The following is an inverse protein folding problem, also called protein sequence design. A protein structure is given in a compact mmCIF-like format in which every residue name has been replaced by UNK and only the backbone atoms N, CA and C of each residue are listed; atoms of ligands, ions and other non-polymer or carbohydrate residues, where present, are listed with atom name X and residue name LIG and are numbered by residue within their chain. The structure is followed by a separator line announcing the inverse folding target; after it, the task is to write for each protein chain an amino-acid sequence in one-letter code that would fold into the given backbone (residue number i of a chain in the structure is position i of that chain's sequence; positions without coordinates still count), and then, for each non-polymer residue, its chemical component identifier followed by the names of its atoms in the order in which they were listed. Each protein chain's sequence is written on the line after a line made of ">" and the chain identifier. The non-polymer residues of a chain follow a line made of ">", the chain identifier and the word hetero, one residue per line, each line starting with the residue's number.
data_IF_592971200777
#
_entry.id   IF_592971200777
#
_cell.length_a   1.000
_cell.length_b   1.000
_cell.length_c   1.000
_cell.angle_alpha   90.00
_cell.angle_beta   90.00
_cell.angle_gamma   90.00
#
_symmetry.space_group_name_H-M   'P 1'
#
loop_
_entity.id
_entity.type
_entity.pdbx_description
1 polymer ?
#
# COMPACT_ATOMS: atom_id res chain seq x y z
N UNK A 1 5.34 -9.99 25.14
CA UNK A 1 5.54 -8.99 24.92
C UNK A 1 4.59 -8.26 23.95
N UNK A 2 4.42 -8.66 22.81
CA UNK A 2 3.56 -8.07 21.66
C UNK A 2 2.53 -8.24 21.85
N UNK A 3 1.78 -9.09 22.39
CA UNK A 3 0.41 -9.49 22.65
C UNK A 3 -0.22 -8.26 23.91
N UNK A 4 0.78 -8.35 24.66
CA UNK A 4 0.37 -6.91 26.27
C UNK A 4 0.79 -5.97 25.26
N UNK A 5 1.65 -5.33 25.01
CA UNK A 5 2.03 -3.60 24.98
C UNK A 5 1.90 -3.45 23.55
N UNK A 6 1.60 -4.49 22.61
CA UNK A 6 1.07 -3.93 20.92
C UNK A 6 2.40 -3.70 20.22
N UNK A 7 3.61 -3.37 21.13
CA UNK A 7 4.74 -3.33 20.18
C UNK A 7 5.21 -4.12 19.18
N UNK A 8 5.56 -3.39 17.90
CA UNK A 8 5.79 -4.17 16.58
C UNK A 8 4.37 -4.90 16.05
N UNK A 9 3.45 -4.40 16.45
CA UNK A 9 1.80 -5.14 16.40
C UNK A 9 1.33 -4.64 15.18
N UNK A 10 1.64 -3.31 14.23
CA UNK A 10 1.16 -2.67 13.47
C UNK A 10 2.13 -2.56 12.49
N UNK A 11 2.72 -1.41 12.33
CA UNK A 11 3.48 -0.89 10.62
C UNK A 11 4.79 -2.09 10.52
N UNK A 12 5.11 -2.30 12.28
CA UNK A 12 7.01 -3.35 12.21
C UNK A 12 8.13 -2.62 12.35
N UNK A 13 7.81 -0.86 12.19
CA UNK A 13 9.06 -0.23 12.42
C UNK A 13 10.11 -0.34 13.34
N UNK A 14 9.48 -0.53 14.65
CA UNK A 14 10.03 -0.72 15.64
C UNK A 14 10.28 -2.20 16.47
N UNK A 15 10.57 -2.96 15.13
CA UNK A 15 10.91 -4.84 15.67
C UNK A 15 12.26 -5.01 15.78
N UNK A 16 12.88 -4.10 14.93
CA UNK A 16 14.60 -4.49 15.61
C UNK A 16 15.11 -3.79 16.84
N UNK A 17 14.37 -2.48 17.60
CA UNK A 17 14.83 -2.13 18.29
C UNK A 17 14.12 -2.94 19.80
N UNK A 18 13.03 -3.59 19.61
CA UNK A 18 12.16 -4.48 20.29
C UNK A 18 13.22 -5.70 20.72
N UNK A 19 13.62 -6.18 19.54
CA UNK A 19 14.02 -7.48 19.19
C UNK A 19 15.50 -7.64 20.39
N UNK A 20 16.42 -5.88 20.13
CA UNK A 20 17.48 -5.22 20.64
C UNK A 20 17.66 -5.64 21.74
N UNK A 21 16.00 -4.49 22.33
CA UNK A 21 15.82 -4.76 24.08
C UNK A 21 15.69 -6.13 24.72
N UNK A 22 14.92 -6.89 24.26
CA UNK A 22 15.16 -8.49 24.48
C UNK A 22 16.27 -9.51 24.96
N UNK A 23 16.88 -9.36 23.37
CA UNK A 23 18.17 -9.50 23.57
C UNK A 23 19.20 -9.04 24.82
N UNK A 24 19.25 -7.76 24.85
CA UNK A 24 19.79 -7.38 25.99
C UNK A 24 19.75 -7.32 27.46
N UNK A 25 18.02 -7.59 27.40
CA UNK A 25 17.52 -7.85 28.85
C UNK A 25 17.29 -9.29 28.95
N UNK A 26 17.22 -10.08 27.99
CA UNK A 26 17.28 -11.66 28.48
C UNK A 26 18.47 -12.30 28.41
N UNK A 27 19.53 -11.43 27.47
CA UNK A 27 20.97 -12.50 27.30
C UNK A 27 20.60 -13.93 25.93
N UNK A 28 21.41 -15.00 27.12
CA UNK A 28 21.47 -16.04 25.83
C UNK A 28 20.13 -16.51 26.24
N UNK A 29 18.95 -16.42 26.96
CA UNK A 29 17.83 -16.86 26.32
C UNK A 29 16.88 -16.52 25.36
N UNK A 30 17.38 -15.34 25.07
CA UNK A 30 16.76 -15.12 23.90
C UNK A 30 17.24 -15.04 22.52
N UNK A 31 16.85 -15.68 21.17
CA UNK A 31 17.27 -15.59 20.06
C UNK A 31 16.12 -15.11 18.83
N UNK A 32 17.17 -13.88 18.68
CA UNK A 32 16.48 -12.91 17.59
C UNK A 32 16.61 -13.80 16.11
N UNK A 33 16.93 -14.73 15.97
CA UNK A 33 16.88 -15.49 14.67
C UNK A 33 15.78 -15.82 14.63
N UNK A 34 14.72 -14.82 13.27
CA UNK A 34 13.59 -15.30 12.79
C UNK A 34 13.33 -16.53 12.29
N UNK A 35 12.50 -17.45 12.82
CA UNK A 35 11.88 -18.40 12.38
C UNK A 35 10.99 -18.27 11.45
N UNK A 36 11.78 -18.62 10.54
CA UNK A 36 11.55 -19.01 8.87
C UNK A 36 10.07 -19.08 8.74
N UNK A 37 9.28 -17.81 8.44
CA UNK A 37 7.70 -18.20 8.38
C UNK A 37 7.35 -18.47 7.15
N UNK A 38 6.89 -19.89 6.95
CA UNK A 38 5.75 -20.17 6.23
C UNK A 38 5.11 -18.82 5.31
N UNK A 39 5.42 -18.78 3.92
CA UNK A 39 4.47 -17.86 3.07
C UNK A 39 3.30 -17.46 3.19
N UNK A 40 2.62 -18.72 3.64
CA UNK A 40 1.10 -18.20 4.31
C UNK A 40 0.69 -19.62 5.01
N UNK A 41 -0.34 -20.15 5.22
CA UNK A 41 -1.42 -21.42 5.94
C UNK A 41 -0.95 -22.46 4.72
N UNK A 42 -1.43 -21.92 3.53
CA UNK A 42 -1.17 -22.89 2.48
C UNK A 42 -0.14 -23.24 2.02
N UNK A 43 1.09 -23.00 2.59
CA UNK A 43 2.18 -24.14 2.33
C UNK A 43 2.89 -23.79 3.66
N UNK A 44 3.64 -24.49 3.57
CA UNK A 44 5.22 -24.84 4.71
C UNK A 44 6.38 -23.97 4.22
N UNK A 45 6.64 -23.91 2.47
CA UNK A 45 7.92 -23.10 2.11
C UNK A 45 7.66 -21.24 2.08
N UNK A 46 8.49 -21.05 2.37
CA UNK A 46 9.37 -19.50 2.87
C UNK A 46 8.68 -18.52 1.42
N UNK A 47 8.65 -17.23 2.21
CA UNK A 47 9.23 -16.43 0.56
C UNK A 47 10.15 -16.74 -0.10
N UNK A 48 11.02 -16.58 0.63
CA UNK A 48 12.80 -16.83 -0.34
C UNK A 48 12.45 -18.28 -1.13
N UNK A 49 12.16 -19.38 -0.61
CA UNK A 49 12.08 -20.68 -1.24
C UNK A 49 11.08 -20.34 -2.32
N UNK A 50 10.24 -19.98 -2.30
CA UNK A 50 9.27 -20.13 -3.06
C UNK A 50 9.76 -19.07 -4.36
N UNK A 51 10.46 -17.94 -4.24
CA UNK A 51 11.05 -17.02 -4.84
C UNK A 51 12.05 -17.91 -6.01
N UNK A 52 12.87 -18.44 -5.14
CA UNK A 52 14.30 -19.07 -5.67
C UNK A 52 13.72 -20.39 -6.97
N UNK A 53 12.59 -20.83 -6.09
CA UNK A 53 11.91 -22.03 -6.92
C UNK A 53 11.32 -21.74 -8.38
N UNK A 54 10.75 -20.03 -8.24
CA UNK A 54 10.01 -20.43 -9.38
C UNK A 54 11.05 -19.21 -10.85
N UNK A 55 11.88 -18.78 -10.27
CA UNK A 55 13.21 -18.78 -11.08
C UNK A 55 14.12 -20.15 -11.70
N UNK A 56 14.60 -21.18 -10.42
CA UNK A 56 14.86 -22.58 -11.03
C UNK A 56 14.36 -23.36 -11.56
N UNK A 57 13.02 -23.56 -11.56
CA UNK A 57 12.24 -24.16 -12.35
C UNK A 57 11.40 -23.59 -13.50
N UNK A 58 11.78 -22.39 -13.09
CA UNK A 58 11.22 -21.69 -14.92
C UNK A 58 9.62 -21.56 -14.93
N UNK A 59 9.31 -21.52 -13.25
CA UNK A 59 7.66 -21.24 -13.29
C UNK A 59 6.67 -19.94 -13.37
N UNK A 60 6.03 -20.22 -15.11
CA UNK A 60 5.21 -19.02 -14.95
C UNK A 60 4.03 -18.57 -15.08
N UNK A 61 3.41 -19.68 -14.41
CA UNK A 61 1.89 -19.31 -13.81
C UNK A 61 1.90 -19.63 -12.50
N UNK A 62 0.71 -18.69 -12.00
CA UNK A 62 0.63 -19.11 -10.24
C UNK A 62 0.07 -20.63 -10.30
N UNK A 63 -0.46 -21.58 -10.86
CA UNK A 63 -0.82 -22.39 -10.74
C UNK A 63 0.25 -23.33 -10.97
N UNK A 64 1.22 -23.37 -11.87
CA UNK A 64 2.75 -24.18 -11.69
C UNK A 64 3.32 -23.68 -10.62
N UNK A 65 3.30 -22.76 -9.96
CA UNK A 65 4.33 -22.73 -8.51
C UNK A 65 3.34 -23.45 -7.76
N UNK A 66 2.05 -23.41 -7.09
CA UNK A 66 1.06 -23.92 -6.52
C UNK A 66 1.59 -25.49 -6.76
N UNK A 67 1.23 -26.63 -7.68
CA UNK A 67 1.39 -27.71 -8.53
C UNK A 67 2.66 -27.90 -7.70
N UNK A 68 3.70 -27.12 -8.17
CA UNK A 68 5.21 -27.96 -7.58
C UNK A 68 5.46 -27.46 -6.36
N UNK A 69 4.88 -26.95 -5.72
CA UNK A 69 5.17 -26.49 -4.16
C UNK A 69 3.84 -27.18 -3.60
N UNK A 70 3.50 -28.39 -3.97
CA UNK A 70 2.33 -28.86 -2.93
C UNK A 70 1.11 -28.41 -2.46
N UNK A 71 0.76 -27.05 -2.94
CA UNK A 71 0.20 -26.46 -2.08
C UNK A 71 -1.39 -26.79 -1.48
N UNK A 72 -1.60 -26.15 -0.37
CA UNK A 72 -2.54 -27.32 0.47
C UNK A 72 -4.11 -26.74 -0.47
N UNK A 73 -3.73 -25.12 -0.87
CA UNK A 73 -5.20 -25.38 -1.56
C UNK A 73 -5.11 -25.36 -2.78
N UNK A 74 -6.17 -25.17 -3.84
CA UNK A 74 -6.36 -25.22 -5.66
C UNK A 74 -5.85 -23.87 -5.71
N UNK A 75 -6.59 -22.92 -5.18
CA UNK A 75 -6.80 -21.48 -5.71
C UNK A 75 -5.82 -20.66 -4.38
N UNK A 76 -5.19 -21.20 -3.53
CA UNK A 76 -4.43 -20.21 -2.78
C UNK A 76 -5.23 -19.76 -1.65
N UNK A 77 -4.51 -18.81 -1.10
CA UNK A 77 -5.01 -17.64 -0.25
C UNK A 77 -4.97 -16.23 -0.43
N UNK A 78 -5.63 -15.31 0.23
CA UNK A 78 -5.37 -13.62 0.16
C UNK A 78 -4.03 -13.31 -0.18
N UNK A 79 -2.97 -13.91 0.91
CA UNK A 79 -1.73 -14.07 1.12
C UNK A 79 -1.15 -14.55 -0.05
N UNK A 80 -0.98 -15.61 -0.42
CA UNK A 80 -0.03 -16.06 -1.43
C UNK A 80 -0.71 -15.83 -2.97
N UNK A 81 -1.87 -15.51 -2.73
CA UNK A 81 -2.18 -15.04 -4.70
C UNK A 81 -1.80 -13.55 -4.62
N UNK A 82 -1.32 -12.87 -4.18
CA UNK A 82 -0.52 -11.26 -4.26
C UNK A 82 0.90 -11.86 -3.69
N UNK A 83 1.31 -12.53 -3.56
CA UNK A 83 2.88 -13.02 -2.78
C UNK A 83 3.40 -13.85 -4.84
N UNK A 84 2.52 -14.41 -5.01
CA UNK A 84 2.59 -15.25 -6.18
C UNK A 84 2.52 -14.16 -7.33
N UNK A 85 1.58 -13.56 -7.71
CA UNK A 85 1.38 -12.28 -8.85
C UNK A 85 2.56 -11.84 -8.28
N UNK A 86 3.34 -10.89 -7.09
CA UNK A 86 4.35 -9.73 -7.49
C UNK A 86 5.35 -10.88 -7.52
N UNK A 87 6.05 -11.86 -7.54
CA UNK A 87 7.01 -12.56 -7.46
C UNK A 87 7.19 -13.05 -9.37
N UNK A 88 5.48 -13.83 -10.05
CA UNK A 88 6.02 -13.41 -11.29
C UNK A 88 5.89 -12.53 -12.20
N UNK A 89 5.65 -11.51 -12.02
CA UNK A 89 6.03 -10.26 -12.66
C UNK A 89 7.74 -9.91 -12.22
N UNK A 90 8.07 -9.97 -11.03
CA UNK A 90 9.22 -10.02 -11.10
C UNK A 90 10.33 -10.49 -11.70
N UNK A 91 9.91 -12.05 -12.01
CA UNK A 91 10.56 -13.21 -12.34
C UNK A 91 10.37 -13.66 -13.97
N UNK A 92 9.63 -13.17 -14.66
CA UNK A 92 9.06 -13.03 -15.66
C UNK A 92 8.71 -11.61 -16.11
N UNK A 93 8.97 -10.37 -16.25
CA UNK A 93 8.65 -9.34 -16.80
C UNK A 93 8.83 -9.32 -18.31
N UNK A 94 7.50 -9.00 -18.70
CA UNK A 94 6.72 -8.79 -20.21
C UNK A 94 6.45 -10.14 -20.67
N UNK A 95 6.43 -11.31 -19.72
CA UNK A 95 6.12 -12.74 -20.32
C UNK A 95 5.23 -13.07 -19.32
N UNK A 96 4.64 -12.64 -18.06
CA UNK A 96 3.73 -12.55 -17.32
C UNK A 96 2.67 -11.83 -17.18
N UNK A 97 1.82 -12.05 -17.71
CA UNK A 97 0.57 -11.05 -17.14
C UNK A 97 -0.03 -11.18 -15.63
N UNK A 98 -0.08 -9.86 -15.37
CA UNK A 98 -0.42 -9.29 -14.47
C UNK A 98 -1.96 -9.93 -13.60
N UNK A 99 -1.97 -10.22 -12.77
CA UNK A 99 -3.56 -11.14 -12.51
C UNK A 99 -4.28 -9.46 -11.36
N UNK A 100 -4.92 -8.87 -12.01
CA UNK A 100 -5.88 -7.78 -11.72
C UNK A 100 -6.52 -7.82 -10.18
N UNK A 101 -6.69 -9.47 -10.17
CA UNK A 101 -7.58 -10.02 -9.33
C UNK A 101 -6.43 -10.04 -7.85
N UNK A 102 -5.37 -10.28 -8.26
CA UNK A 102 -4.36 -10.47 -7.22
C UNK A 102 -3.64 -9.89 -6.56
N UNK A 103 -4.53 -8.39 -7.15
CA UNK A 103 -4.00 -6.93 -6.70
C UNK A 103 -5.19 -6.43 -5.51
N UNK A 104 -6.17 -6.53 -5.95
CA UNK A 104 -7.72 -6.26 -4.95
C UNK A 104 -8.40 -7.65 -4.04
N UNK A 105 -7.40 -7.96 -3.48
CA UNK A 105 -7.76 -9.38 -2.61
C UNK A 105 -8.51 -8.22 -1.26
N UNK A 106 -7.93 -7.51 -0.71
CA UNK A 106 -8.15 -6.50 0.41
C UNK A 106 -9.14 -5.40 0.13
N UNK A 107 -10.27 -5.34 0.44
CA UNK A 107 -11.23 -4.51 0.75
C UNK A 107 -10.44 -3.47 1.09
N UNK A 108 -9.43 -2.76 1.69
CA UNK A 108 -9.15 -1.96 2.38
C UNK A 108 -7.87 -1.37 0.53
N UNK A 109 -8.11 -1.80 0.12
CA UNK A 109 -7.41 -1.57 -1.65
C UNK A 109 -8.65 -0.19 -1.71
N UNK A 110 -9.37 -0.54 -1.83
CA UNK A 110 -10.72 1.01 -1.88
C UNK A 110 -11.01 1.64 -0.56
N UNK A 111 -11.33 0.88 0.23
CA UNK A 111 -12.07 1.91 1.79
C UNK A 111 -11.17 1.11 2.59
N UNK A 112 -10.95 1.71 3.52
CA UNK A 112 -9.89 1.60 5.31
C UNK A 112 -10.99 1.19 5.95
N UNK A 113 -11.01 0.06 6.54
CA UNK A 113 -12.23 0.12 8.12
C UNK A 113 -11.76 0.41 9.27
N UNK A 114 -12.90 2.16 9.81
CA UNK A 114 -12.11 2.53 11.14
C UNK A 114 -13.05 1.57 12.09
N UNK A 115 -12.11 2.17 13.40
CA UNK A 115 -12.34 1.46 14.98
C UNK A 115 -14.07 1.00 14.74
N UNK A 116 -14.62 2.23 14.12
CA UNK A 116 -16.23 1.64 14.88
C UNK A 116 -16.91 1.25 13.93
N UNK A 117 -16.35 1.09 12.90
CA UNK A 117 -16.77 -0.24 11.63
C UNK A 117 -17.39 0.73 10.59
N UNK A 118 -17.04 1.92 10.66
CA UNK A 118 -17.22 2.70 9.38
C UNK A 118 -16.04 2.74 8.51
N UNK A 119 -16.25 3.62 7.20
CA UNK A 119 -14.83 3.21 6.40
C UNK A 119 -14.72 4.80 5.97
N UNK A 120 -12.92 4.94 6.24
CA UNK A 120 -12.77 6.22 5.59
C UNK A 120 -12.42 5.86 3.35
N UNK A 121 -12.86 7.04 2.82
CA UNK A 121 -12.90 7.04 1.38
C UNK A 121 -11.71 8.37 1.51
N UNK A 122 -10.70 7.82 0.39
CA UNK A 122 -9.44 8.70 -0.19
C UNK A 122 -9.72 8.91 -1.51
N UNK A 123 -10.44 9.94 -2.24
CA UNK A 123 -10.25 10.86 -3.39
C UNK A 123 -8.47 10.79 -4.04
N UNK A 124 -8.40 10.29 -4.79
CA UNK A 124 -6.69 10.61 -5.43
C UNK A 124 -6.41 11.72 -5.46
N UNK A 125 -5.37 12.00 -5.04
CA UNK A 125 -5.12 13.42 -5.17
C UNK A 125 -3.50 13.34 -5.84
N UNK A 126 -2.67 12.92 -7.33
CA UNK A 126 -1.60 12.92 -7.54
C UNK A 126 -0.62 14.44 -7.07
N UNK A 127 0.17 13.84 -6.99
CA UNK A 127 1.40 14.64 -6.12
C UNK A 127 1.48 15.37 -5.22
N UNK A 128 -0.20 15.31 -4.85
CA UNK A 128 -1.25 16.00 -3.45
C UNK A 128 -1.50 17.44 -4.33
N UNK A 129 -1.84 17.72 -5.91
CA UNK A 129 -1.87 18.56 -6.33
C UNK A 129 -3.79 18.79 -6.18
N UNK A 130 -4.68 19.78 -6.33
CA UNK A 130 -5.35 19.80 -6.62
C UNK A 130 -5.95 21.22 -6.80
N UNK A 131 -7.08 21.10 -8.10
CA UNK A 131 -7.49 22.44 -8.46
C UNK A 131 -8.85 22.94 -7.30
N UNK A 132 -9.31 24.13 -7.67
CA UNK A 132 -10.53 24.77 -6.75
C UNK A 132 -11.68 23.47 -7.62
N UNK A 133 -11.78 23.32 -8.63
CA UNK A 133 -13.01 22.38 -8.98
C UNK A 133 -13.16 20.82 -8.15
N UNK A 134 -11.84 20.29 -8.25
CA UNK A 134 -11.73 18.76 -7.79
C UNK A 134 -12.01 19.14 -5.86
N UNK A 135 -11.80 20.63 -5.29
CA UNK A 135 -11.80 20.43 -4.02
C UNK A 135 -13.32 20.98 -3.77
N UNK A 136 -14.01 21.27 -4.52
CA UNK A 136 -15.45 21.60 -4.79
C UNK A 136 -16.40 20.29 -4.55
N UNK A 137 -15.71 19.99 -5.81
CA UNK A 137 -16.48 18.00 -6.14
C UNK A 137 -15.88 17.35 -4.82
N UNK A 138 -15.19 17.36 -4.34
CA UNK A 138 -14.88 16.85 -2.74
C UNK A 138 -15.83 17.10 -2.12
N UNK A 139 -15.87 18.36 -2.04
CA UNK A 139 -16.58 18.82 -0.96
C UNK A 139 -18.25 18.41 -0.82
N UNK A 140 -19.07 19.03 -2.40
CA UNK A 140 -20.71 18.12 -2.85
C UNK A 140 -20.13 16.64 -2.55
N UNK A 141 -19.67 15.97 -2.72
CA UNK A 141 -20.11 14.25 -2.50
C UNK A 141 -19.87 14.30 -0.92
N UNK A 142 -19.01 14.77 -0.35
CA UNK A 142 -18.71 14.52 1.12
C UNK A 142 -20.18 15.18 2.37
N UNK A 143 -20.71 16.39 1.58
CA UNK A 143 -22.00 16.99 2.10
C UNK A 143 -22.80 15.97 1.76
N UNK A 144 -23.43 15.27 0.13
CA UNK A 144 -24.35 14.70 -0.34
C UNK A 144 -24.43 13.33 0.66
N UNK A 145 -23.07 12.66 1.23
CA UNK A 145 -22.79 11.45 1.99
C UNK A 145 -23.23 12.02 3.48
N UNK A 146 -22.83 12.89 4.18
CA UNK A 146 -23.50 13.26 5.28
C UNK A 146 -22.11 13.14 5.73
N UNK A 147 -21.03 12.95 5.20
CA UNK A 147 -19.47 12.53 5.93
C UNK A 147 -19.10 13.02 7.41
N UNK A 148 -19.15 12.75 8.42
CA UNK A 148 -19.09 13.68 9.70
C UNK A 148 -17.78 14.58 9.73
N UNK A 149 -16.83 13.81 9.35
CA UNK A 149 -15.62 14.44 9.28
C UNK A 149 -14.51 14.30 7.45
N UNK A 150 -13.53 15.38 7.30
CA UNK A 150 -12.65 15.58 6.97
C UNK A 150 -11.25 15.82 7.25
N UNK A 151 -9.88 14.92 6.91
CA UNK A 151 -8.81 15.77 7.16
C UNK A 151 -7.70 15.72 6.16
N UNK A 152 -6.62 16.42 6.10
CA UNK A 152 -6.07 17.02 5.07
C UNK A 152 -4.67 15.88 6.22
N UNK A 153 -4.19 14.73 5.27
CA UNK A 153 -3.16 14.09 5.76
C UNK A 153 -2.12 14.05 5.51
N UNK A 154 -0.99 13.76 6.10
CA UNK A 154 0.58 13.76 6.05
C UNK A 154 1.21 13.41 4.73
N UNK A 155 -0.04 12.74 4.26
CA UNK A 155 0.13 11.81 2.45
C UNK A 155 0.03 12.73 1.83
N UNK A 156 -0.40 14.15 2.26
CA UNK A 156 -0.97 15.09 0.94
C UNK A 156 -2.26 14.64 0.73
N UNK A 157 -3.09 14.25 0.98
CA UNK A 157 -4.63 13.88 0.59
C UNK A 157 -5.45 13.97 1.46
N UNK A 158 -6.68 14.17 1.11
CA UNK A 158 -7.95 14.21 2.23
C UNK A 158 -8.66 13.08 2.22
N UNK A 159 -9.03 12.66 3.76
CA UNK A 159 -9.63 11.75 3.91
C UNK A 159 -10.76 11.76 4.51
N UNK A 160 -12.05 11.11 3.81
CA UNK A 160 -13.39 11.24 4.19
C UNK A 160 -13.41 10.55 5.28
N UNK A 161 -13.88 10.82 6.28
CA UNK A 161 -13.82 9.34 7.55
C UNK A 161 -15.52 8.73 8.11
N UNK A 162 -15.94 8.17 8.75
CA UNK A 162 -17.29 7.36 8.76
C UNK A 162 -18.63 7.00 7.87
N UNK A 163 -17.79 6.75 7.00
CA UNK A 163 -18.85 6.54 5.49
C UNK A 163 -19.23 5.02 5.90
N UNK A 164 -20.16 4.74 5.65
CA UNK A 164 -21.04 3.82 6.01
C UNK A 164 -20.67 2.69 4.86
N UNK A 165 -20.68 1.34 4.87
CA UNK A 165 -20.41 0.08 3.84
C UNK A 165 -21.47 0.28 2.93
N UNK A 166 -22.66 0.80 2.96
CA UNK A 166 -23.56 0.62 2.07
C UNK A 166 -23.53 1.33 1.00
N UNK A 167 -23.10 3.18 1.45
CA UNK A 167 -22.36 4.46 0.44
C UNK A 167 -21.53 4.07 -0.22
N UNK A 168 -20.17 3.40 0.24
CA UNK A 168 -19.65 3.19 -0.19
C UNK A 168 -18.97 3.26 -2.28
N UNK A 169 -20.34 1.96 -2.47
CA UNK A 169 -20.64 2.27 -3.84
C UNK A 169 -20.93 3.58 -5.44
N UNK A 170 -22.16 3.91 -4.18
CA UNK A 170 -22.73 5.57 -5.00
C UNK A 170 -21.99 6.48 -4.63
N UNK A 171 -20.67 6.74 -3.51
CA UNK A 171 -19.97 7.36 -3.03
C UNK A 171 -18.82 7.25 -4.24
N UNK A 172 -18.29 6.01 -4.44
CA UNK A 172 -16.99 5.57 -5.49
C UNK A 172 -17.42 6.17 -7.11
N UNK A 173 -18.85 6.10 -7.17
CA UNK A 173 -19.44 6.44 -8.85
C UNK A 173 -18.80 7.77 -9.11
N UNK A 174 -19.47 8.72 -7.81
CA UNK A 174 -20.05 9.91 -7.85
C UNK A 174 -18.38 10.60 -8.16
N UNK A 175 -17.31 10.34 -7.50
CA UNK A 175 -16.21 10.62 -7.17
C UNK A 175 -15.43 10.55 -8.35
N UNK A 176 -15.40 8.96 -9.48
CA UNK A 176 -15.11 8.71 -10.14
C UNK A 176 -15.78 9.67 -11.45
N UNK A 177 -17.02 10.14 -11.35
CA UNK A 177 -17.60 11.27 -12.31
C UNK A 177 -16.99 12.22 -12.25
N UNK A 178 -16.74 12.34 -11.20
CA UNK A 178 -16.11 14.01 -10.73
C UNK A 178 -14.73 14.37 -11.03
N UNK A 179 -14.23 12.46 -12.05
CA UNK A 179 -12.71 12.46 -12.74
C UNK A 179 -11.67 12.06 -11.59
N UNK A 180 -12.00 11.47 -10.09
CA UNK A 180 -11.13 10.80 -9.18
C UNK A 180 -11.14 9.37 -9.46
N UNK A 181 -9.79 9.05 -9.06
CA UNK A 181 -9.96 7.59 -9.08
C UNK A 181 -9.74 7.65 -7.25
N UNK A 182 -10.24 6.00 -6.80
CA UNK A 182 -10.54 5.61 -5.22
C UNK A 182 -9.55 4.84 -4.93
N UNK A 183 -9.06 4.13 -4.40
CA UNK A 183 -8.44 2.71 -3.93
C UNK A 183 -6.78 3.12 -3.75
N UNK A 184 -6.36 2.02 -3.01
CA UNK A 184 -4.78 2.23 -2.92
C UNK A 184 -4.38 3.34 -1.95
N UNK A 185 -5.17 3.72 -1.23
CA UNK A 185 -4.66 4.92 -0.27
C UNK A 185 -4.01 3.69 1.33
N UNK A 186 -4.17 2.82 1.26
CA UNK A 186 -4.05 1.97 2.44
C UNK A 186 -3.51 0.39 1.76
N UNK A 187 -3.61 -0.23 2.49
CA UNK A 187 -2.96 -1.89 2.04
C UNK A 187 -1.14 -1.90 1.81
N UNK A 188 -1.47 -2.79 1.01
CA UNK A 188 0.06 -3.28 0.26
C UNK A 188 0.21 -2.52 -1.11
N UNK A 189 -0.18 -1.22 -1.15
CA UNK A 189 0.00 -1.02 -2.31
C UNK A 189 0.90 0.38 -2.20
N UNK A 190 1.22 0.95 -3.28
CA UNK A 190 2.08 2.44 -3.20
C UNK A 190 0.62 3.57 -2.70
N UNK A 191 0.94 4.10 -1.54
CA UNK A 191 -0.11 5.02 -1.42
C UNK A 191 -0.04 5.96 -1.42
N UNK A 192 0.65 6.93 -1.72
CA UNK A 192 0.91 8.59 -2.06
C UNK A 192 2.35 8.34 -2.57
N UNK A 193 2.62 9.50 -3.93
CA UNK A 193 3.97 10.65 -3.90
C UNK A 193 3.87 11.69 -3.08
N UNK A 194 4.21 12.12 -1.88
CA UNK A 194 4.67 13.79 -1.73
C UNK A 194 5.75 14.18 -2.29
N UNK A 195 4.78 15.34 -2.35
CA UNK A 195 5.78 16.72 -3.33
C UNK A 195 6.37 17.87 -2.31
N UNK A 196 7.36 18.54 -2.79
CA UNK A 196 7.35 19.97 -2.53
C UNK A 196 7.05 20.84 -3.52
N UNK A 197 6.49 21.94 -3.41
CA UNK A 197 5.65 22.77 -4.38
C UNK A 197 6.93 23.09 -5.51
N UNK A 198 8.15 22.53 -5.35
CA UNK A 198 8.62 22.62 -6.83
C UNK A 198 9.07 23.80 -7.38
N UNK A 199 10.03 23.53 -8.31
CA UNK A 199 10.50 24.89 -8.87
C UNK A 199 9.74 26.30 -9.40
N UNK A 200 8.57 25.60 -10.00
CA UNK A 200 7.28 26.57 -10.39
C UNK A 200 7.37 27.84 -8.98
N UNK A 201 6.85 27.38 -8.01
CA UNK A 201 6.29 27.85 -6.96
C UNK A 201 7.96 28.62 -5.70
N UNK A 202 8.30 27.36 -5.53
CA UNK A 202 9.43 27.96 -4.64
C UNK A 202 10.52 28.84 -5.21
N UNK A 203 10.88 29.64 -4.75
CA UNK A 203 12.22 30.46 -4.80
C UNK A 203 13.57 29.93 -4.89
N UNK A 204 13.45 28.64 -3.89
CA UNK A 204 15.08 27.93 -3.48
C UNK A 204 14.36 26.56 -4.51
N UNK A 205 13.66 26.38 -5.42
CA UNK A 205 13.37 25.28 -6.16
C UNK A 205 13.95 24.95 -7.55
N UNK A 206 15.01 23.97 -7.61
CA UNK A 206 15.89 24.07 -8.39
C UNK A 206 15.25 22.59 -9.55
N UNK A 207 14.42 22.02 -9.00
CA UNK A 207 14.06 21.00 -9.87
C UNK A 207 12.00 21.11 -9.80
N UNK A 208 11.17 20.24 -10.49
CA UNK A 208 10.00 20.05 -10.81
C UNK A 208 9.81 18.68 -10.14
N UNK A 209 9.60 19.16 -8.88
CA UNK A 209 9.26 17.78 -7.62
C UNK A 209 8.24 17.74 -7.99
N UNK A 210 6.85 18.61 -8.28
CA UNK A 210 5.17 18.33 -8.50
C UNK A 210 5.24 17.29 -9.77
N UNK A 211 5.50 17.69 -11.39
CA UNK A 211 5.58 17.01 -12.01
C UNK A 211 6.31 15.77 -12.06
N UNK A 212 7.61 15.52 -11.37
CA UNK A 212 8.10 14.60 -11.70
C UNK A 212 7.04 13.27 -10.69
N UNK A 213 6.46 13.77 -9.45
CA UNK A 213 5.82 13.24 -8.47
C UNK A 213 4.58 12.51 -8.69
N UNK A 214 3.94 13.93 -9.70
CA UNK A 214 2.67 13.13 -10.29
C UNK A 214 2.87 12.10 -11.05
N UNK A 215 4.32 12.35 -11.85
CA UNK A 215 4.14 11.37 -13.05
C UNK A 215 4.53 9.83 -12.64
N UNK A 216 5.48 9.83 -11.48
CA UNK A 216 5.87 8.57 -10.34
C UNK A 216 4.62 7.99 -10.03
N UNK A 217 3.57 8.84 -9.61
CA UNK A 217 2.53 8.65 -8.86
C UNK A 217 1.11 7.70 -10.35
N UNK A 218 1.20 8.12 -11.04
CA UNK A 218 0.54 7.75 -12.55
C UNK A 218 0.79 6.56 -12.96
N UNK A 219 2.20 6.63 -12.99
CA UNK A 219 3.17 5.13 -13.32
C UNK A 219 3.13 3.80 -12.47
N UNK A 220 2.52 4.12 -11.14
CA UNK A 220 2.74 3.23 -10.11
C UNK A 220 1.23 3.23 -9.45
N UNK A 221 0.70 3.99 -9.64
CA UNK A 221 -0.79 3.96 -9.31
C UNK A 221 -1.59 2.33 -9.44
N UNK A 222 -2.18 1.81 -8.18
CA UNK A 222 -2.83 0.41 -8.72
C UNK A 222 -1.58 -0.89 -8.89
N UNK A 223 -0.47 -0.39 -8.51
CA UNK A 223 0.40 -1.15 -8.50
C UNK A 223 0.78 -2.07 -7.00
N UNK A 224 0.57 -3.38 -6.81
CA UNK A 224 0.72 -4.10 -5.75
C UNK A 224 1.79 -4.19 -5.64
N UNK A 225 2.30 -3.43 -4.06
CA UNK A 225 3.56 -3.85 -3.40
C UNK A 225 3.56 -4.82 -1.96
N UNK A 226 4.78 -5.46 -2.12
CA UNK A 226 4.98 -6.64 -0.68
C UNK A 226 4.05 -5.87 0.77
N UNK A 227 4.42 -4.73 0.52
CA UNK A 227 3.86 -4.12 2.10
C UNK A 227 3.49 -2.74 1.49
N UNK A 228 3.24 -1.84 2.95
CA UNK A 228 2.29 -0.31 2.34
C UNK A 228 3.91 0.27 1.67
N UNK A 229 3.80 1.14 0.54
CA UNK A 229 4.94 2.04 0.49
C UNK A 229 4.76 3.22 0.03
N UNK A 230 5.25 3.80 0.27
CA UNK A 230 4.70 5.42 0.21
C UNK A 230 6.16 6.48 -0.73
N UNK A 231 6.20 7.72 -1.30
CA UNK A 231 7.25 7.93 -1.85
C UNK A 231 7.45 9.28 -1.65
N UNK A 232 8.74 10.00 -1.97
CA UNK A 232 8.07 11.70 -1.78
C UNK A 232 9.78 12.55 -2.89
N UNK A 233 9.30 13.25 -3.20
CA UNK A 233 10.07 13.92 -4.21
C UNK A 233 10.37 15.33 -4.14
N UNK A 234 11.45 15.75 -3.67
CA UNK A 234 12.36 17.05 -2.72
C UNK A 234 12.68 17.71 -3.83
N UNK A 235 12.38 18.61 -4.26
CA UNK A 235 13.36 19.40 -5.62
C UNK A 235 14.31 20.40 -5.28
N UNK A 236 14.66 20.23 -4.38
CA UNK A 236 16.00 20.74 -3.72
C UNK A 236 16.76 20.43 -2.14
N UNK A 237 17.92 20.61 -1.75
CA UNK A 237 18.32 19.95 -0.67
C UNK A 237 17.46 20.22 0.82
N UNK A 238 17.06 21.14 0.54
CA UNK A 238 16.28 22.02 1.94
C UNK A 238 15.07 20.38 2.19
N UNK A 239 14.92 19.62 1.12
CA UNK A 239 14.10 18.14 1.69
C UNK A 239 12.95 18.13 2.11
N UNK A 240 11.61 19.25 1.91
CA UNK A 240 10.52 19.91 2.65
C UNK A 240 9.33 19.19 1.84
N UNK A 241 9.05 18.08 1.12
CA UNK A 241 8.80 16.90 1.41
C UNK A 241 9.10 15.49 2.06
N UNK A 242 10.19 15.63 2.90
CA UNK A 242 10.70 14.76 3.53
C UNK A 242 11.11 12.83 2.52
N UNK A 243 11.99 13.01 1.77
CA UNK A 243 12.10 12.22 0.69
C UNK A 243 13.19 12.06 1.03
N UNK A 244 13.54 11.22 2.56
CA UNK A 244 14.38 10.44 3.06
C UNK A 244 14.32 8.65 2.98
#
# INVERSE_FOLDING_TARGET
>A
MRAHTKASASCGSCTGLVESLLAHTLGGDYSSTPRSKSLCACTDFTHDQVRKGILAYELKTMAAVRQFFEWKTEDGCPSCRNALNYYLLCAWPGTYVDDPQSRFINERAHGNIQKDGSYSVVPRLFGGLCTPAQLRAIADVAEKYEVPEMKVTGGQRIDLFGVKKAQLPAMWRDLTEAGFVSGHAYAKALRTVKTCVGSTWCRFGTRDSTGLGVKLEQLTWGSWMPHKFKMAVSGCPHNCAEAT
#
